data_IF_493094952206
#
_entry.id   IF_493094952206
#
_cell.length_a   1.000
_cell.length_b   1.000
_cell.length_c   1.000
_cell.angle_alpha   90.00
_cell.angle_beta   90.00
_cell.angle_gamma   90.00
#
_symmetry.space_group_name_H-M   'P 1'
#
loop_
_entity.id
_entity.type
_entity.pdbx_description
1 polymer ?
#
# COMPACT_ATOMS: atom_id res chain seq x y z
N UNK A 1 -47.74 -60.18 -23.39
CA UNK A 1 -47.38 -61.17 -23.74
C UNK A 1 -46.89 -60.94 -25.56
N UNK A 2 -45.44 -60.75 -25.91
CA UNK A 2 -44.56 -61.73 -26.23
C UNK A 2 -43.60 -60.67 -26.67
N UNK A 3 -42.05 -60.83 -26.65
CA UNK A 3 -40.82 -61.30 -26.37
C UNK A 3 -39.62 -60.67 -25.93
N UNK A 4 -38.19 -61.04 -25.53
CA UNK A 4 -37.08 -60.33 -25.62
C UNK A 4 -36.25 -60.60 -26.66
N UNK A 5 -35.44 -59.57 -26.55
CA UNK A 5 -33.97 -59.46 -26.87
C UNK A 5 -33.30 -60.92 -27.44
N UNK A 6 -32.50 -60.62 -28.58
CA UNK A 6 -30.90 -60.92 -28.04
C UNK A 6 -29.81 -59.70 -28.48
N UNK A 7 -28.68 -59.96 -27.76
CA UNK A 7 -27.55 -59.94 -27.69
C UNK A 7 -26.31 -59.86 -28.74
N UNK A 8 -25.52 -59.11 -29.18
CA UNK A 8 -24.31 -59.68 -29.67
C UNK A 8 -23.07 -58.60 -28.83
N UNK A 9 -21.82 -59.02 -28.24
CA UNK A 9 -21.06 -58.43 -27.84
C UNK A 9 -19.73 -58.06 -29.15
N UNK A 10 -19.09 -57.05 -28.80
CA UNK A 10 -17.92 -57.24 -29.78
C UNK A 10 -17.31 -56.14 -28.69
N UNK A 11 -16.35 -56.72 -28.09
CA UNK A 11 -14.80 -56.23 -28.13
C UNK A 11 -14.22 -55.19 -28.64
N UNK A 12 -13.21 -54.17 -28.01
CA UNK A 12 -11.95 -53.64 -28.24
C UNK A 12 -11.22 -53.40 -29.31
N UNK A 13 -10.57 -52.48 -29.85
CA UNK A 13 -9.30 -51.57 -29.24
C UNK A 13 -8.97 -50.32 -30.37
N UNK A 14 -8.52 -48.94 -30.00
CA UNK A 14 -7.84 -48.30 -30.12
C UNK A 14 -6.68 -47.65 -31.59
N UNK A 15 -7.05 -46.70 -32.46
CA UNK A 15 -6.46 -45.68 -32.58
C UNK A 15 -6.73 -44.49 -33.34
N UNK A 16 -6.67 -43.42 -33.01
CA UNK A 16 -6.79 -42.31 -34.06
C UNK A 16 -6.64 -40.98 -33.05
N UNK A 17 -5.29 -40.60 -32.57
CA UNK A 17 -5.08 -39.30 -32.19
C UNK A 17 -4.75 -38.48 -33.46
N UNK A 18 -5.74 -37.63 -33.71
CA UNK A 18 -5.16 -36.19 -34.68
C UNK A 18 -6.49 -35.57 -34.61
N UNK A 19 -6.78 -34.61 -34.69
CA UNK A 19 -7.91 -33.34 -34.93
C UNK A 19 -8.82 -32.77 -34.01
N UNK A 20 -7.81 -32.40 -32.65
CA UNK A 20 -8.14 -31.47 -31.87
C UNK A 20 -7.18 -30.70 -31.86
N UNK A 21 -6.47 -29.71 -32.95
CA UNK A 21 -5.70 -28.84 -32.89
C UNK A 21 -6.08 -27.86 -34.09
N UNK A 22 -7.46 -27.52 -33.55
CA UNK A 22 -7.45 -26.00 -34.82
C UNK A 22 -8.76 -25.10 -33.66
N UNK A 23 -8.08 -23.77 -33.23
CA UNK A 23 -9.27 -23.19 -32.32
C UNK A 23 -9.42 -23.27 -30.90
N UNK A 24 -8.00 -23.31 -30.29
CA UNK A 24 -7.42 -22.74 -29.43
C UNK A 24 -6.64 -21.37 -29.60
N UNK A 25 -7.83 -20.72 -29.96
CA UNK A 25 -7.41 -18.84 -30.18
C UNK A 25 -6.99 -18.36 -28.58
N UNK A 26 -5.59 -18.45 -28.81
CA UNK A 26 -5.05 -17.66 -27.68
C UNK A 26 -6.09 -16.61 -27.12
N UNK A 27 -6.68 -16.51 -25.81
CA UNK A 27 -7.31 -15.43 -25.13
C UNK A 27 -6.30 -14.07 -25.34
N UNK A 28 -6.89 -12.94 -26.21
CA UNK A 28 -5.92 -11.88 -26.32
C UNK A 28 -5.15 -11.68 -24.72
N UNK A 29 -4.08 -11.36 -24.60
CA UNK A 29 -3.77 -10.99 -24.19
C UNK A 29 -4.12 -9.87 -23.43
N UNK A 30 -4.59 -9.79 -22.02
CA UNK A 30 -4.88 -8.78 -21.28
C UNK A 30 -4.06 -7.83 -20.50
N UNK A 31 -3.30 -7.51 -21.09
CA UNK A 31 -1.86 -6.28 -20.34
C UNK A 31 -3.17 -5.11 -20.85
N UNK A 32 -3.54 -4.68 -19.77
CA UNK A 32 -4.31 -3.34 -20.51
C UNK A 32 -2.87 -2.31 -21.39
N UNK A 33 -3.62 -1.76 -22.37
CA UNK A 33 -2.54 -0.88 -23.85
C UNK A 33 -2.73 0.40 -22.74
N UNK A 34 -1.78 0.21 -22.24
CA UNK A 34 -1.52 1.27 -21.47
C UNK A 34 -0.87 1.27 -20.08
N UNK A 35 -0.25 -0.08 -19.84
CA UNK A 35 0.58 -0.38 -19.35
C UNK A 35 2.36 0.18 -20.06
N UNK A 36 2.73 1.22 -19.73
CA UNK A 36 4.32 1.40 -19.50
C UNK A 36 4.55 0.31 -18.55
N UNK A 37 4.44 -1.44 -18.66
CA UNK A 37 6.06 -2.11 -18.26
C UNK A 37 7.12 -0.70 -18.10
N UNK A 38 7.80 -0.87 -17.05
CA UNK A 38 8.49 0.12 -17.06
C UNK A 38 9.63 -0.34 -17.85
N UNK A 39 9.63 0.75 -19.11
CA UNK A 39 10.40 0.25 -20.34
C UNK A 39 11.58 1.13 -20.26
N UNK A 40 12.68 0.00 -19.21
CA UNK A 40 13.88 0.41 -19.07
C UNK A 40 14.32 -0.43 -20.41
N UNK A 41 14.34 0.63 -21.47
CA UNK A 41 14.49 0.11 -22.98
C UNK A 41 16.33 -0.25 -22.76
N UNK A 42 16.41 0.07 -21.63
CA UNK A 42 17.73 -0.59 -21.36
C UNK A 42 17.73 -1.08 -19.74
N UNK A 43 18.59 -2.06 -19.40
CA UNK A 43 18.28 -2.65 -18.12
C UNK A 43 19.37 -1.47 -17.15
N UNK A 44 18.59 -0.35 -16.06
CA UNK A 44 19.59 0.36 -15.96
C UNK A 44 21.12 0.54 -15.02
N UNK A 45 21.91 0.59 -15.39
CA UNK A 45 23.37 0.12 -14.69
C UNK A 45 22.87 0.25 -13.12
N UNK A 46 21.76 0.53 -12.53
CA UNK A 46 21.66 0.46 -11.10
C UNK A 46 21.12 -1.26 -10.46
N UNK A 47 20.54 -1.42 -12.19
CA UNK A 47 19.13 -2.99 -12.02
C UNK A 47 20.99 -4.21 -12.04
N UNK A 48 21.67 -3.67 -12.88
CA UNK A 48 22.60 -4.98 -13.36
C UNK A 48 23.86 -4.83 -11.84
N UNK A 49 23.95 -3.33 -11.00
CA UNK A 49 24.50 -3.35 -9.91
C UNK A 49 23.81 -4.30 -8.80
N UNK A 50 22.77 -3.74 -8.22
CA UNK A 50 22.76 -4.65 -7.42
C UNK A 50 21.85 -6.01 -7.42
N UNK A 51 21.70 -6.39 -8.69
CA UNK A 51 21.61 -8.29 -9.35
C UNK A 51 22.93 -8.53 -9.10
N UNK A 52 23.88 -8.05 -9.73
CA UNK A 52 25.38 -8.17 -9.40
C UNK A 52 25.68 -8.43 -8.25
N UNK A 53 25.57 -7.71 -6.94
CA UNK A 53 25.59 -7.86 -5.46
C UNK A 53 24.97 -8.85 -5.05
N UNK A 54 23.51 -8.96 -4.98
CA UNK A 54 22.78 -9.83 -4.52
C UNK A 54 23.29 -11.38 -5.18
N UNK A 55 23.29 -11.43 -5.86
CA UNK A 55 24.17 -13.19 -6.06
C UNK A 55 25.39 -13.01 -6.09
N UNK A 56 26.21 -12.52 -5.89
CA UNK A 56 27.63 -12.52 -4.96
C UNK A 56 27.80 -12.70 -4.05
N UNK A 57 26.64 -12.38 -3.13
CA UNK A 57 26.85 -12.00 -1.26
C UNK A 57 25.55 -12.68 -1.01
N UNK A 58 24.13 -11.73 -0.32
CA UNK A 58 22.79 -12.10 -0.36
C UNK A 58 22.05 -10.94 -0.43
N UNK A 59 20.87 -11.10 -0.17
CA UNK A 59 20.16 -10.31 -0.14
C UNK A 59 19.77 -9.10 0.80
N UNK A 60 20.31 -9.64 1.61
CA UNK A 60 20.58 -9.21 2.79
C UNK A 60 21.47 -8.15 3.28
N UNK A 61 22.75 -8.26 2.75
CA UNK A 61 23.86 -7.69 2.54
C UNK A 61 23.81 -6.53 1.47
N UNK A 62 23.34 -7.22 0.00
CA UNK A 62 23.43 -6.30 -0.82
C UNK A 62 22.12 -4.99 -0.39
N UNK A 63 21.02 -5.23 0.38
CA UNK A 63 20.22 -4.42 0.94
C UNK A 63 20.62 -3.28 1.97
N UNK A 64 21.60 -3.95 2.66
CA UNK A 64 22.53 -2.53 3.30
C UNK A 64 23.48 -2.41 3.08
N UNK A 65 24.14 -2.55 1.92
CA UNK A 65 25.00 -1.76 1.05
C UNK A 65 23.83 -0.86 0.07
N UNK A 66 23.06 -1.05 -0.63
CA UNK A 66 21.79 -0.36 -0.85
C UNK A 66 21.60 0.82 -0.37
N UNK A 67 21.13 0.77 1.06
CA UNK A 67 20.97 1.15 2.23
C UNK A 67 22.00 2.79 2.00
N UNK A 68 23.30 1.59 2.21
CA UNK A 68 24.76 2.91 2.65
C UNK A 68 24.89 3.95 1.32
N UNK A 69 24.29 3.58 0.27
CA UNK A 69 25.06 4.26 -0.93
C UNK A 69 23.90 4.78 -1.32
N UNK A 70 22.28 5.03 -1.17
CA UNK A 70 21.82 6.12 -1.21
C UNK A 70 21.57 6.92 -0.31
N UNK A 71 22.21 6.66 1.46
CA UNK A 71 21.87 7.44 2.21
C UNK A 71 21.64 8.87 1.71
N UNK A 72 22.57 9.27 0.31
CA UNK A 72 23.06 10.49 0.02
C UNK A 72 22.24 11.26 -0.32
N UNK A 73 21.37 9.92 -1.90
CA UNK A 73 20.56 10.80 -2.64
C UNK A 73 19.90 11.45 -2.00
N UNK A 74 18.59 12.43 -3.25
CA UNK A 74 17.91 13.34 -2.34
C UNK A 74 17.10 12.55 -2.17
N UNK A 75 15.85 13.15 -0.84
CA UNK A 75 14.40 11.97 -0.55
C UNK A 75 13.63 11.58 -1.85
N UNK A 76 13.70 12.04 -2.44
CA UNK A 76 12.92 11.30 -3.85
C UNK A 76 13.25 10.66 -4.86
N UNK A 77 14.90 10.60 -4.54
CA UNK A 77 15.68 9.30 -5.42
C UNK A 77 15.76 8.37 -4.78
N UNK A 78 16.17 8.48 -2.97
CA UNK A 78 16.15 7.36 -2.53
C UNK A 78 14.87 6.85 -2.29
N UNK A 79 13.74 7.09 -2.62
CA UNK A 79 12.34 6.13 -2.83
C UNK A 79 12.33 5.33 -4.10
N UNK A 80 12.87 6.38 -5.24
CA UNK A 80 12.86 5.54 -6.31
C UNK A 80 14.03 4.33 -6.83
N UNK A 81 15.04 4.81 -6.07
CA UNK A 81 16.13 3.56 -6.28
C UNK A 81 15.83 2.23 -5.31
N UNK A 82 14.86 2.63 -4.20
CA UNK A 82 14.31 1.64 -3.11
C UNK A 82 13.21 0.73 -4.21
N UNK A 83 12.95 1.33 -5.31
CA UNK A 83 12.14 0.23 -6.20
C UNK A 83 12.40 -0.72 -6.79
N UNK A 84 13.74 0.12 -7.76
CA UNK A 84 14.44 -1.09 -8.23
C UNK A 84 15.01 -2.20 -7.82
N UNK A 85 15.47 -1.54 -6.19
CA UNK A 85 16.11 -2.98 -5.62
C UNK A 85 15.24 -3.56 -5.22
N UNK A 86 14.08 -3.79 -4.55
CA UNK A 86 12.47 -4.64 -4.59
C UNK A 86 12.64 -4.93 -6.32
N UNK A 87 12.08 -4.42 -7.26
CA UNK A 87 12.42 -5.27 -8.61
C UNK A 87 13.60 -6.41 -8.68
N UNK A 88 14.51 -6.05 -8.30
CA UNK A 88 15.99 -7.05 -8.98
C UNK A 88 15.39 -8.16 -7.70
N UNK A 89 15.04 -7.68 -6.34
CA UNK A 89 14.78 -8.70 -5.15
C UNK A 89 14.11 -9.58 -5.48
N UNK A 90 12.82 -9.33 -6.48
CA UNK A 90 11.40 -10.47 -6.59
C UNK A 90 11.89 -10.97 -8.06
N UNK A 91 12.62 -10.59 -8.84
CA UNK A 91 13.15 -11.49 -9.56
C UNK A 91 14.25 -12.44 -9.62
N UNK A 92 14.92 -12.38 -8.27
CA UNK A 92 15.87 -13.27 -7.75
C UNK A 92 15.56 -14.07 -6.91
N UNK A 93 14.83 -13.85 -5.98
CA UNK A 93 14.08 -14.96 -4.60
C UNK A 93 13.09 -15.18 -4.91
N UNK A 94 12.00 -14.16 -5.35
CA UNK A 94 10.31 -14.76 -5.58
C UNK A 94 9.60 -13.76 -4.64
N UNK A 95 8.88 -14.52 -3.82
CA UNK A 95 7.70 -14.12 -2.73
C UNK A 95 8.73 -14.13 -2.06
N UNK A 96 9.70 -14.98 -1.20
CA UNK A 96 10.48 -15.37 -0.40
C UNK A 96 11.39 -14.41 -0.18
N UNK A 97 12.29 -13.40 -0.88
CA UNK A 97 12.66 -12.41 -0.83
C UNK A 97 12.15 -11.15 -0.31
N UNK A 98 11.00 -10.98 0.43
CA UNK A 98 9.84 -9.84 0.78
C UNK A 98 10.61 -9.13 2.16
N UNK A 99 10.48 -10.49 2.95
CA UNK A 99 11.33 -10.05 4.03
C UNK A 99 12.73 -9.48 3.88
N UNK A 100 13.69 -9.11 3.08
CA UNK A 100 14.66 -8.02 2.87
C UNK A 100 14.06 -6.77 2.68
N UNK A 101 13.27 -6.62 2.65
CA UNK A 101 13.00 -5.49 2.26
C UNK A 101 12.24 -4.70 3.80
N UNK A 102 12.42 -3.04 4.37
CA UNK A 102 11.78 -2.94 5.26
C UNK A 102 11.69 -1.48 5.32
N UNK A 103 11.23 -0.54 6.28
CA UNK A 103 10.70 0.40 6.28
C UNK A 103 11.61 1.63 5.55
N UNK A 104 12.89 1.58 5.41
CA UNK A 104 13.47 2.29 4.96
C UNK A 104 13.29 3.15 3.82
N UNK A 105 13.55 4.57 3.11
CA UNK A 105 13.11 5.13 2.00
C UNK A 105 11.57 4.99 1.82
N UNK A 106 10.65 5.31 2.71
CA UNK A 106 9.19 5.45 2.72
C UNK A 106 8.72 3.76 1.69
N UNK A 107 9.14 3.06 2.30
CA UNK A 107 8.57 1.49 1.84
C UNK A 107 9.27 0.99 0.42
N UNK A 108 10.00 1.96 -0.29
CA UNK A 108 9.69 2.00 -2.01
C UNK A 108 10.65 0.62 -2.23
N UNK A 109 11.45 -0.13 -1.56
CA UNK A 109 11.56 -1.72 -1.53
C UNK A 109 10.77 -2.53 -1.54
N UNK A 110 9.36 -2.47 -0.77
CA UNK A 110 8.05 -3.21 -1.14
C UNK A 110 7.50 -2.91 -1.77
N UNK A 111 7.40 -1.56 -2.56
CA UNK A 111 6.71 -0.90 -3.77
C UNK A 111 7.20 -1.34 -5.24
N UNK A 112 8.54 -1.47 -5.29
CA UNK A 112 9.40 -1.90 -6.84
C UNK A 112 8.76 -3.72 -6.48
N UNK A 113 8.89 -4.15 -5.27
CA UNK A 113 8.83 -5.93 -5.33
C UNK A 113 7.41 -6.34 -5.71
N UNK A 114 5.93 -5.47 -5.15
CA UNK A 114 5.06 -6.05 -5.47
C UNK A 114 4.81 -5.12 -6.71
N UNK A 115 4.97 -4.36 -7.43
CA UNK A 115 4.53 -3.72 -8.63
C UNK A 115 5.08 -4.97 -9.13
N UNK A 116 6.60 -5.21 -9.49
CA UNK A 116 7.02 -6.48 -10.59
C UNK A 116 6.47 -7.76 -10.31
N UNK A 117 5.93 -8.11 -9.45
CA UNK A 117 5.20 -9.45 -8.81
C UNK A 117 4.10 -9.51 -9.34
N UNK A 118 3.05 -8.32 -9.56
CA UNK A 118 1.54 -8.26 -9.65
C UNK A 118 1.86 -7.83 -11.34
N UNK A 119 2.58 -7.31 -11.90
CA UNK A 119 3.04 -6.97 -13.02
C UNK A 119 2.78 -8.56 -13.77
N UNK A 120 4.23 -9.33 -13.37
CA UNK A 120 4.40 -10.39 -14.29
C UNK A 120 3.80 -11.76 -14.25
N UNK A 121 2.85 -12.02 -12.85
CA UNK A 121 2.14 -12.68 -12.82
C UNK A 121 0.70 -13.19 -12.40
N UNK A 122 -0.21 -11.18 -12.65
CA UNK A 122 -1.12 -10.90 -12.40
C UNK A 122 -2.03 -11.08 -11.03
N UNK A 123 -2.69 -11.16 -11.15
CA UNK A 123 -3.54 -11.66 -9.66
C UNK A 123 -3.87 -12.48 -9.22
N UNK A 124 -2.99 -13.34 -9.55
CA UNK A 124 -2.56 -15.25 -9.43
C UNK A 124 -1.95 -15.06 -7.85
N UNK A 125 -0.80 -14.49 -8.10
CA UNK A 125 -0.02 -13.98 -7.21
C UNK A 125 -0.47 -13.63 -5.81
N UNK A 126 -1.75 -12.93 -5.73
CA UNK A 126 -1.69 -12.13 -4.95
C UNK A 126 -2.12 -12.31 -3.85
N UNK A 127 -3.06 -13.86 -3.23
CA UNK A 127 -3.15 -14.88 -2.35
C UNK A 127 -1.90 -14.85 -1.88
N UNK A 128 -0.73 -15.88 -2.58
CA UNK A 128 0.60 -15.81 -2.01
C UNK A 128 1.28 -14.66 -1.40
N UNK A 129 1.15 -13.46 -1.95
CA UNK A 129 1.64 -12.24 -1.21
C UNK A 129 1.71 -12.38 0.25
N UNK A 130 0.05 -12.36 0.45
CA UNK A 130 -1.08 -11.92 1.45
C UNK A 130 -0.22 -12.97 2.85
N UNK A 131 -0.45 -14.16 2.57
CA UNK A 131 0.51 -15.62 3.08
C UNK A 131 1.82 -15.13 3.77
N UNK A 132 2.34 -14.55 2.66
CA UNK A 132 4.02 -14.15 2.91
C UNK A 132 3.68 -13.01 3.85
N UNK A 133 3.06 -12.12 3.94
CA UNK A 133 3.01 -10.85 4.94
C UNK A 133 2.51 -11.11 6.21
N UNK A 134 1.85 -12.14 5.95
CA UNK A 134 1.36 -12.98 7.37
C UNK A 134 2.23 -13.86 7.98
N UNK A 135 2.58 -14.76 7.11
CA UNK A 135 3.74 -15.35 7.84
C UNK A 135 5.00 -14.71 8.27
N UNK A 136 5.58 -13.82 7.42
CA UNK A 136 6.97 -12.86 8.02
C UNK A 136 6.65 -11.59 8.93
N UNK A 137 5.70 -11.30 8.73
CA UNK A 137 5.28 -10.12 10.32
C UNK A 137 4.39 -10.48 11.17
N UNK A 138 3.57 -11.95 10.99
CA UNK A 138 2.66 -12.38 12.20
C UNK A 138 1.08 -11.50 11.88
N UNK A 139 0.17 -11.62 12.47
CA UNK A 139 -1.00 -11.39 11.99
C UNK A 139 -1.23 -10.00 13.00
N UNK A 140 -0.48 -9.47 13.66
CA UNK A 140 -1.13 -8.28 14.42
C UNK A 140 0.28 -7.33 13.66
N UNK A 141 0.95 -7.14 12.49
CA UNK A 141 1.92 -6.61 12.03
C UNK A 141 1.90 -6.38 10.20
N UNK A 142 1.23 -7.08 9.48
CA UNK A 142 0.97 -7.71 8.35
C UNK A 142 0.31 -6.51 7.56
N UNK A 143 0.07 -5.66 7.71
CA UNK A 143 -0.92 -4.64 6.86
C UNK A 143 0.34 -3.46 6.48
N UNK A 144 1.73 -2.85 6.82
CA UNK A 144 2.38 -2.52 5.82
C UNK A 144 3.15 -3.11 4.87
N UNK A 145 3.43 -4.55 4.78
CA UNK A 145 3.43 -5.34 3.96
C UNK A 145 2.33 -5.56 2.51
N UNK A 146 1.35 -5.89 3.25
CA UNK A 146 -0.38 -5.54 2.06
C UNK A 146 -0.62 -4.37 1.57
N UNK A 147 -0.19 -2.81 2.17
CA UNK A 147 0.03 -1.53 1.75
C UNK A 147 1.13 -1.24 0.42
N UNK A 148 1.92 -2.04 0.28
CA UNK A 148 2.44 -2.04 -0.86
C UNK A 148 2.08 -3.73 -1.82
N UNK A 149 1.16 -4.60 -1.60
CA UNK A 149 0.56 -5.09 -2.31
C UNK A 149 -0.79 -3.97 -3.58
N UNK A 150 -1.33 -3.43 -2.50
CA UNK A 150 -2.21 -2.07 -3.21
C UNK A 150 -1.52 -1.52 -3.83
N UNK A 151 -0.07 -1.08 -4.25
CA UNK A 151 0.38 -0.02 -5.28
C UNK A 151 0.43 -0.73 -6.54
N UNK A 152 0.55 -2.08 -6.19
CA UNK A 152 1.33 -2.95 -7.10
C UNK A 152 -0.16 -3.30 -7.84
N UNK A 153 -1.22 -3.81 -7.10
CA UNK A 153 -2.40 -3.74 -7.71
C UNK A 153 -2.81 -2.87 -8.49
N UNK A 154 -2.99 -1.03 -7.76
CA UNK A 154 -3.28 -0.19 -8.83
C UNK A 154 -2.72 0.43 -10.10
N UNK A 155 -1.47 0.01 -10.03
CA UNK A 155 -0.22 -0.16 -11.28
C UNK A 155 -0.68 -1.06 -12.05
N UNK A 156 -0.84 -2.30 -11.82
CA UNK A 156 -1.45 -3.43 -12.37
C UNK A 156 -2.92 -3.14 -13.51
N UNK A 157 -3.64 -2.92 -12.41
CA UNK A 157 -5.14 -2.76 -12.98
C UNK A 157 -5.40 -0.86 -13.58
N UNK A 158 -4.78 0.08 -13.73
CA UNK A 158 -4.58 1.29 -13.99
C UNK A 158 -5.33 1.92 -12.92
N UNK A 159 -4.89 3.40 -12.94
CA UNK A 159 -6.31 4.03 -12.16
C UNK A 159 -7.53 4.39 -12.59
N UNK A 160 -7.88 4.21 -13.74
CA UNK A 160 -9.23 4.51 -14.11
C UNK A 160 -10.16 2.26 -13.39
N UNK A 161 -9.17 1.97 -13.25
CA UNK A 161 -10.06 0.74 -12.82
C UNK A 161 -10.29 0.57 -11.18
N UNK A 162 -10.24 2.06 -10.74
CA UNK A 162 -9.56 1.62 -8.97
C UNK A 162 -10.59 0.75 -8.60
N UNK A 163 -11.80 0.54 -8.65
CA UNK A 163 -13.09 -0.08 -8.16
C UNK A 163 -12.86 -1.29 -8.34
N UNK A 164 -12.38 -2.29 -9.43
CA UNK A 164 -11.61 -2.98 -9.48
C UNK A 164 -10.11 -3.48 -9.00
N UNK A 165 -9.50 -2.77 -8.75
CA UNK A 165 -7.58 -2.81 -7.60
C UNK A 165 -8.25 -2.84 -6.36
N UNK A 166 -9.52 -2.70 -5.55
CA UNK A 166 -10.25 -2.18 -4.81
C UNK A 166 -10.89 -3.80 -4.37
N UNK A 167 -11.26 -4.60 -5.15
CA UNK A 167 -12.01 -6.00 -5.46
C UNK A 167 -10.83 -7.53 -4.82
N UNK A 168 -9.76 -6.77 -5.72
CA UNK A 168 -8.46 -7.98 -5.61
C UNK A 168 -8.06 -7.44 -3.71
N UNK A 169 -8.12 -6.25 -3.56
CA UNK A 169 -7.81 -6.32 -1.68
C UNK A 169 -9.10 -6.82 -1.00
N UNK A 170 -10.01 -6.92 -1.40
CA UNK A 170 -11.07 -7.97 -0.47
C UNK A 170 -10.86 -9.40 -0.59
N UNK A 171 -10.09 -9.98 -2.00
CA UNK A 171 -9.54 -11.12 -1.82
C UNK A 171 -8.78 -11.31 -0.71
N UNK A 172 -7.73 -10.70 -0.12
CA UNK A 172 -6.79 -10.78 0.75
C UNK A 172 -7.28 -10.97 2.43
N UNK A 173 -6.62 -11.00 3.21
CA UNK A 173 -6.67 -10.89 4.61
C UNK A 173 -6.88 -9.14 5.01
N UNK A 174 -8.25 -9.18 4.58
CA UNK A 174 -8.85 -7.75 4.02
C UNK A 174 -9.14 -7.21 5.60
N UNK A 175 -8.83 -5.80 5.82
CA UNK A 175 -9.37 -4.85 7.11
C UNK A 175 -9.69 -3.93 5.92
N UNK A 176 -11.00 -3.11 6.58
CA UNK A 176 -11.40 -2.13 6.72
C UNK A 176 -10.92 -1.15 6.42
N UNK A 177 -9.65 -0.68 7.09
CA UNK A 177 -8.93 0.47 7.19
C UNK A 177 -7.32 0.31 7.18
N UNK A 178 -6.61 0.73 6.48
CA UNK A 178 -4.91 0.90 5.47
C UNK A 178 -5.19 -0.84 5.28
N UNK A 179 -3.51 -1.16 5.43
CA UNK A 179 -3.37 -2.44 4.06
C UNK A 179 -3.70 -2.14 2.66
N UNK A 180 -4.11 -3.19 2.26
CA UNK A 180 -3.82 -3.12 0.64
C UNK A 180 -4.69 -2.04 0.13
N UNK A 181 -6.33 -1.54 0.78
CA UNK A 181 -6.84 -0.61 0.14
C UNK A 181 -6.33 0.68 0.16
N UNK A 182 -5.57 1.24 1.61
CA UNK A 182 -4.76 2.35 1.80
C UNK A 182 -3.89 2.42 0.67
N UNK A 183 -2.92 1.16 0.39
CA UNK A 183 -1.82 1.06 -0.92
C UNK A 183 -2.79 1.48 -2.31
N UNK A 184 -3.71 1.21 -2.53
CA UNK A 184 -4.49 1.33 -3.77
C UNK A 184 -4.80 2.59 -3.67
N UNK A 185 -5.31 3.78 -2.78
CA UNK A 185 -5.78 4.68 -2.69
C UNK A 185 -4.49 5.62 -2.90
N UNK A 186 -3.38 5.33 -2.11
CA UNK A 186 -2.22 6.31 -2.13
C UNK A 186 -1.45 6.37 -3.65
N UNK A 187 -1.52 5.16 -4.33
CA UNK A 187 -1.37 5.11 -5.81
C UNK A 187 -2.33 6.02 -6.32
N UNK A 188 -3.81 5.78 -6.52
CA UNK A 188 -4.19 6.62 -7.29
C UNK A 188 -4.04 7.61 -6.86
N UNK A 189 -3.81 8.66 -5.65
CA UNK A 189 -3.88 9.96 -5.47
C UNK A 189 -2.32 10.49 -5.47
N UNK A 190 -1.46 9.56 -5.70
CA UNK A 190 0.44 10.15 -6.05
C UNK A 190 0.46 9.12 -6.99
N UNK A 191 0.44 8.79 -8.28
CA UNK A 191 0.68 8.60 -9.04
C UNK A 191 2.03 8.49 -9.15
N UNK A 192 2.92 7.49 -9.31
CA UNK A 192 4.28 7.13 -9.56
C UNK A 192 4.45 7.31 -10.97
N UNK A 193 5.23 8.38 -11.70
CA UNK A 193 5.30 8.68 -12.86
C UNK A 193 6.55 7.54 -12.83
N UNK A 194 6.98 6.94 -14.20
CA UNK A 194 7.94 6.30 -14.73
C UNK A 194 9.32 7.04 -15.27
N UNK A 195 8.58 8.36 -15.05
CA UNK A 195 10.23 9.41 -15.48
C UNK A 195 10.52 9.78 -14.33
N UNK A 196 11.55 10.71 -14.60
CA UNK A 196 12.57 11.01 -13.45
C UNK A 196 11.77 12.33 -12.81
N UNK A 197 10.96 12.83 -13.08
CA UNK A 197 9.71 13.97 -13.18
C UNK A 197 9.28 14.01 -11.58
N UNK A 198 8.70 12.60 -10.82
CA UNK A 198 8.43 13.02 -9.83
C UNK A 198 7.36 12.20 -9.60
N UNK A 199 6.37 12.38 -8.54
CA UNK A 199 5.12 12.37 -8.14
C UNK A 199 4.48 12.93 -8.73
N UNK A 200 3.43 12.26 -9.75
CA UNK A 200 1.86 13.11 -10.60
C UNK A 200 0.79 12.86 -9.41
N UNK A 201 0.65 14.29 -8.64
CA UNK A 201 -0.46 14.58 -7.70
C UNK A 201 -1.49 14.16 -8.70
N UNK A 202 -2.78 13.51 -8.16
CA UNK A 202 -3.93 13.70 -8.69
C UNK A 202 -4.46 14.88 -9.07
N UNK A 203 -4.69 15.75 -9.86
CA UNK A 203 -5.57 16.95 -9.92
C UNK A 203 -6.65 17.07 -9.30
N UNK A 204 -7.17 17.92 -8.41
CA UNK A 204 -8.29 17.84 -7.98
C UNK A 204 -9.30 18.10 -9.15
N UNK A 205 -10.44 16.75 -9.56
CA UNK A 205 -11.76 16.81 -10.36
C UNK A 205 -12.24 18.17 -10.59
N UNK A 206 -12.33 18.44 -11.94
CA UNK A 206 -12.88 19.38 -12.72
C UNK A 206 -14.19 19.46 -11.72
N UNK A 207 -14.63 18.82 -11.19
CA UNK A 207 -15.97 19.03 -10.47
C UNK A 207 -15.61 19.28 -8.93
N UNK A 208 -16.18 20.15 -8.53
CA UNK A 208 -15.67 20.70 -7.06
C UNK A 208 -16.03 19.39 -6.41
N UNK A 209 -16.59 18.45 -6.74
CA UNK A 209 -16.15 17.74 -5.28
C UNK A 209 -15.00 16.94 -5.21
N UNK A 210 -14.19 17.75 -3.78
CA UNK A 210 -13.14 17.34 -3.28
C UNK A 210 -13.16 16.02 -2.28
N UNK A 211 -14.35 15.58 -2.30
CA UNK A 211 -14.12 14.13 -1.78
C UNK A 211 -13.86 13.08 -2.86
N UNK A 212 -14.45 13.00 -3.59
CA UNK A 212 -13.64 12.15 -4.81
C UNK A 212 -12.65 11.73 -4.52
N UNK A 213 -12.47 10.19 -4.93
CA UNK A 213 -13.62 9.26 -5.54
C UNK A 213 -14.29 8.75 -4.24
N UNK A 214 -13.87 8.90 -3.10
CA UNK A 214 -14.85 8.43 -1.39
C UNK A 214 -15.95 8.54 -1.68
N UNK A 215 -16.72 9.12 -2.35
CA UNK A 215 -18.17 9.47 -2.18
C UNK A 215 -18.87 8.75 -2.99
N UNK A 216 -18.41 8.14 -3.83
CA UNK A 216 -19.06 7.41 -4.90
C UNK A 216 -18.68 5.70 -4.90
N UNK A 217 -17.61 5.57 -3.49
CA UNK A 217 -17.12 4.36 -3.37
C UNK A 217 -18.16 3.74 -2.58
N UNK A 218 -18.06 1.45 -2.92
CA UNK A 218 -19.25 1.28 -1.70
C UNK A 218 -18.72 1.66 -0.14
N UNK A 219 -19.78 1.63 0.90
CA UNK A 219 -19.43 2.00 2.04
C UNK A 219 -18.37 1.08 2.97
N UNK A 220 -18.08 -0.06 2.68
CA UNK A 220 -17.01 -0.75 3.27
C UNK A 220 -15.33 0.10 2.57
N UNK A 221 -15.45 0.36 1.77
CA UNK A 221 -14.17 1.32 1.40
C UNK A 221 -14.35 2.99 1.87
N UNK A 222 -15.01 3.43 2.17
CA UNK A 222 -15.22 4.44 2.27
C UNK A 222 -14.07 5.11 3.30
N UNK A 223 -13.99 4.28 4.35
CA UNK A 223 -13.26 4.37 5.76
C UNK A 223 -11.73 4.42 5.34
N UNK A 224 -10.94 3.69 4.69
CA UNK A 224 -9.83 3.31 4.24
C UNK A 224 -9.53 4.85 3.19
N UNK A 225 -10.84 5.44 2.15
CA UNK A 225 -10.53 6.36 1.19
C UNK A 225 -10.19 7.41 1.81
N UNK A 226 -11.23 7.92 2.81
CA UNK A 226 -10.78 9.08 3.51
C UNK A 226 -10.28 9.43 4.69
N UNK A 227 -9.70 8.19 4.85
CA UNK A 227 -8.23 7.84 5.73
C UNK A 227 -7.00 8.67 4.92
N UNK A 228 -7.13 8.10 3.66
CA UNK A 228 -5.84 8.81 2.47
C UNK A 228 -6.45 10.14 1.89
N UNK A 229 -7.43 10.70 2.11
CA UNK A 229 -7.57 11.83 1.61
C UNK A 229 -6.93 13.23 2.39
N UNK A 230 -6.50 12.92 3.52
CA UNK A 230 -5.66 14.41 4.36
C UNK A 230 -4.67 14.84 3.70
N UNK A 231 -4.00 13.07 3.27
CA UNK A 231 -2.51 13.45 2.42
C UNK A 231 -2.43 14.19 0.94
N UNK A 232 -3.86 13.63 1.01
CA UNK A 232 -3.70 14.33 -0.66
C UNK A 232 -4.09 15.74 -0.82
N UNK A 233 -4.82 16.14 0.14
CA UNK A 233 -5.62 17.55 0.21
C UNK A 233 -4.62 18.28 0.49
N UNK A 234 -3.78 18.13 1.63
CA UNK A 234 -2.53 18.81 1.78
C UNK A 234 -1.92 19.14 0.77
N UNK A 235 -1.53 17.91 -0.45
CA UNK A 235 -0.51 18.30 -1.35
C UNK A 235 -1.44 19.45 -2.19
N UNK A 236 -2.66 19.36 -2.99
CA UNK A 236 -3.41 20.21 -3.41
C UNK A 236 -4.07 21.49 -2.49
N UNK A 237 -4.12 21.47 -1.56
CA UNK A 237 -4.25 22.67 -0.45
C UNK A 237 -3.05 22.85 0.02
N UNK A 238 -1.81 22.97 -0.28
CA UNK A 238 -0.79 23.62 0.05
C UNK A 238 -0.20 23.79 2.04
N UNK A 239 -0.74 22.34 2.16
CA UNK A 239 -1.26 21.62 3.87
C UNK A 239 -1.69 22.83 4.68
N UNK A 240 -2.36 23.44 3.88
CA UNK A 240 -4.02 24.04 5.11
C UNK A 240 -4.81 23.30 5.62
N UNK A 241 -4.62 22.87 6.72
CA UNK A 241 -4.56 21.85 8.04
C UNK A 241 -6.39 22.41 8.46
N UNK A 242 -6.20 23.46 8.76
CA UNK A 242 -7.58 23.80 8.98
C UNK A 242 -9.10 24.09 7.85
N UNK A 243 -8.38 23.15 6.66
CA UNK A 243 -9.75 23.85 5.43
C UNK A 243 -9.58 21.97 5.17
N UNK A 244 -8.68 21.41 5.74
CA UNK A 244 -8.73 19.71 5.94
C UNK A 244 -9.57 19.12 6.90
N UNK A 245 -9.19 20.04 7.99
CA UNK A 245 -10.13 19.42 8.85
C UNK A 245 -11.53 20.18 9.17
N UNK A 246 -12.04 21.08 8.13
CA UNK A 246 -13.43 21.36 7.80
C UNK A 246 -14.20 20.37 6.81
N UNK A 247 -13.21 19.76 5.79
CA UNK A 247 -13.29 18.82 4.80
C UNK A 247 -13.81 17.60 5.72
N UNK A 248 -13.22 16.94 7.02
CA UNK A 248 -13.07 15.70 7.52
C UNK A 248 -14.87 15.86 8.48
N UNK A 249 -14.83 17.32 9.22
CA UNK A 249 -16.21 17.48 9.53
C UNK A 249 -17.34 17.63 8.99
N UNK A 250 -17.09 17.79 8.02
CA UNK A 250 -18.30 18.08 6.55
C UNK A 250 -18.50 16.10 6.25
N UNK A 251 -18.22 15.45 6.87
CA UNK A 251 -18.77 13.59 6.29
C UNK A 251 -19.75 13.54 7.22
N UNK A 252 -20.82 12.55 6.80
CA UNK A 252 -21.85 12.57 7.46
C UNK A 252 -21.45 11.66 8.15
N UNK A 253 -20.75 10.29 8.01
CA UNK A 253 -20.32 9.29 8.71
C UNK A 253 -19.87 9.23 10.01
N UNK A 254 -19.87 9.39 11.20
CA UNK A 254 -19.14 9.21 12.52
C UNK A 254 -17.71 8.52 11.83
N UNK A 255 -18.06 7.00 11.47
CA UNK A 255 -16.63 6.51 10.94
C UNK A 255 -15.53 7.19 10.06
N UNK A 256 -16.20 7.42 8.86
CA UNK A 256 -15.36 8.47 7.90
C UNK A 256 -14.85 9.71 8.47
N UNK A 257 -15.40 10.41 9.29
CA UNK A 257 -14.96 11.62 10.14
C UNK A 257 -13.83 10.83 11.14
N UNK A 258 -13.65 10.15 11.79
CA UNK A 258 -12.72 9.73 13.10
C UNK A 258 -11.51 8.84 12.03
N UNK A 259 -11.49 8.16 10.79
CA UNK A 259 -10.41 7.52 9.82
C UNK A 259 -9.69 8.81 9.36
N UNK A 260 -10.33 10.11 9.14
CA UNK A 260 -10.22 11.34 8.58
C UNK A 260 -9.27 11.93 9.16
N UNK A 261 -10.16 12.23 10.73
CA UNK A 261 -9.20 13.11 11.37
C UNK A 261 -7.87 12.12 12.36
N UNK A 262 -7.48 10.59 12.80
CA UNK A 262 -6.69 10.34 13.13
C UNK A 262 -5.41 10.36 11.75
N UNK A 263 -6.48 10.47 10.24
CA UNK A 263 -5.10 10.66 9.13
C UNK A 263 -4.59 11.57 9.18
N UNK A 264 -5.33 13.04 9.58
CA UNK A 264 -4.34 14.27 10.04
C UNK A 264 -3.20 14.21 10.59
N UNK A 265 -3.97 13.61 11.74
CA UNK A 265 -2.68 13.62 12.76
C UNK A 265 -1.37 12.70 12.22
N UNK A 266 -1.72 11.55 11.75
CA UNK A 266 -0.67 10.52 11.35
C UNK A 266 0.12 10.93 10.06
N UNK A 267 -0.46 11.38 8.80
CA UNK A 267 0.50 12.31 8.02
C UNK A 267 1.12 13.66 8.58
N UNK A 268 0.29 14.57 9.24
CA UNK A 268 1.34 15.47 9.79
C UNK A 268 2.32 15.07 10.57
N UNK A 269 2.23 14.08 11.10
CA UNK A 269 3.58 13.74 11.96
C UNK A 269 4.40 13.60 10.89
N UNK A 270 4.51 12.85 10.39
CA UNK A 270 5.56 12.59 9.51
C UNK A 270 5.93 13.58 8.43
N UNK A 271 5.20 14.46 8.09
CA UNK A 271 5.41 15.78 7.38
C UNK A 271 6.23 16.53 7.97
N UNK A 272 6.00 16.60 9.12
CA UNK A 272 6.68 17.82 10.74
C UNK A 272 8.02 16.83 11.34
N UNK A 273 8.76 15.92 10.21
CA UNK A 273 9.78 15.40 10.80
C UNK A 273 9.44 14.64 12.18
N UNK A 274 8.40 14.62 12.23
CA UNK A 274 7.94 13.81 13.98
C UNK A 274 8.07 14.95 15.42
N UNK A 275 7.48 15.93 14.96
CA UNK A 275 8.10 16.97 15.90
C UNK A 275 6.50 17.05 16.33
N UNK A 276 6.88 16.71 17.74
CA UNK A 276 5.48 16.90 18.84
C UNK A 276 4.46 18.47 19.00
N UNK A 277 5.10 19.57 18.76
CA UNK A 277 5.21 20.43 18.92
C UNK A 277 4.50 21.11 17.50
N UNK A 278 5.20 20.52 16.54
CA UNK A 278 4.10 21.01 15.08
C UNK A 278 3.24 20.38 14.60
N UNK A 279 2.78 19.19 15.08
CA UNK A 279 1.61 18.25 15.29
C UNK A 279 0.77 18.92 16.12
N UNK A 280 1.39 19.12 17.19
CA UNK A 280 0.19 19.61 18.36
C UNK A 280 -0.28 20.81 17.81
N UNK A 281 0.49 21.79 17.11
CA UNK A 281 -0.21 22.90 16.68
C UNK A 281 -1.13 22.72 15.20
N UNK A 282 -0.41 21.77 14.59
CA UNK A 282 -2.01 21.13 13.71
C UNK A 282 -3.57 20.41 14.33
N UNK A 283 -3.10 19.23 15.00
CA UNK A 283 -3.68 18.82 15.93
C UNK A 283 -4.97 19.76 16.68
N UNK A 284 -4.56 21.23 17.03
CA UNK A 284 -5.13 22.04 17.57
C UNK A 284 -6.37 22.79 16.76
N UNK A 285 -5.97 22.90 15.76
CA UNK A 285 -6.70 23.56 14.16
C UNK A 285 -8.09 22.57 13.99
N UNK A 286 -8.06 21.14 14.46
CA UNK A 286 -9.26 20.70 14.72
C UNK A 286 -9.88 21.25 14.89
N UNK A 287 -11.42 21.27 14.70
CA UNK A 287 -12.74 22.00 14.73
C UNK A 287 -12.95 21.46 15.92
N UNK A 288 -12.89 21.06 17.00
CA UNK A 288 -13.69 20.56 17.84
C UNK A 288 -12.73 19.85 19.06
N UNK A 289 -13.16 19.29 20.33
CA UNK A 289 -12.26 18.40 21.65
C UNK A 289 -12.56 17.02 20.85
N UNK A 290 -13.51 16.86 19.81
CA UNK A 290 -13.33 14.81 19.84
C UNK A 290 -12.36 14.87 18.42
N UNK A 291 -12.29 15.88 17.26
CA UNK A 291 -11.53 15.75 15.97
C UNK A 291 -10.11 16.32 16.70
N UNK A 292 -9.68 17.09 17.55
CA UNK A 292 -8.43 17.46 17.89
C UNK A 292 -8.17 16.03 18.95
N UNK A 293 -8.92 15.22 19.43
CA UNK A 293 -8.52 14.03 20.42
C UNK A 293 -8.11 12.77 19.18
N UNK A 294 -9.03 13.06 18.26
CA UNK A 294 -9.04 11.87 17.12
C UNK A 294 -7.27 11.85 16.26
N UNK A 295 -7.17 13.21 16.11
CA UNK A 295 -5.93 13.74 15.22
C UNK A 295 -4.82 13.38 16.39
N UNK A 296 -4.66 13.68 17.32
CA UNK A 296 -3.65 13.27 18.39
C UNK A 296 -3.47 12.29 18.43
N UNK A 297 -4.56 11.36 18.71
CA UNK A 297 -4.32 10.07 18.71
C UNK A 297 -3.75 9.17 17.51
N UNK A 298 -4.18 9.47 16.04
CA UNK A 298 -4.13 8.83 15.34
C UNK A 298 -2.04 9.43 14.99
N UNK A 299 -1.48 10.84 15.69
CA UNK A 299 -0.42 11.08 15.42
C UNK A 299 0.53 10.40 16.21
N UNK A 300 -0.38 10.12 17.88
CA UNK A 300 0.51 9.34 18.66
C UNK A 300 1.08 7.68 18.45
N UNK A 301 0.25 7.19 17.16
CA UNK A 301 0.88 5.56 16.70
C UNK A 301 1.48 5.84 15.96
N UNK A 302 1.90 6.82 15.18
CA UNK A 302 3.11 7.15 14.02
C UNK A 302 4.01 7.17 14.51
N UNK A 303 4.17 8.20 16.13
CA UNK A 303 5.35 8.10 16.33
C UNK A 303 5.84 6.53 16.79
N UNK A 304 5.24 5.27 17.21
CA UNK A 304 5.46 4.34 17.62
C UNK A 304 6.57 4.09 16.30
N UNK A 305 7.00 4.33 15.24
CA UNK A 305 7.62 4.29 14.51
C UNK A 305 9.04 4.57 14.36
N UNK A 306 8.95 5.39 15.74
CA UNK A 306 10.18 6.71 15.77
C UNK A 306 11.22 5.63 17.18
N UNK A 307 12.85 5.71 17.01
CA UNK A 307 13.13 5.09 18.59
C UNK A 307 12.98 5.25 19.74
N UNK A 308 12.29 6.43 20.00
CA UNK A 308 11.27 7.27 21.56
C UNK A 308 10.00 7.40 21.36
N UNK A 309 9.75 6.47 20.08
CA UNK A 309 8.03 6.45 19.81
C UNK A 309 7.65 6.47 20.92
N UNK A 310 7.12 5.59 21.56
CA UNK A 310 6.26 5.60 23.02
C UNK A 310 6.63 6.67 23.61
N UNK A 311 7.40 7.40 23.89
CA UNK A 311 7.57 8.45 25.06
C UNK A 311 6.76 10.10 24.11
N UNK A 312 7.29 10.10 22.87
CA UNK A 312 6.74 11.02 21.80
C UNK A 312 5.17 10.98 21.67
N UNK A 313 4.66 9.40 21.34
CA UNK A 313 2.98 9.29 21.44
C UNK A 313 2.41 10.21 22.83
N UNK A 314 3.04 9.30 24.08
CA UNK A 314 2.59 9.48 25.45
C UNK A 314 2.83 11.18 25.11
N UNK A 315 3.65 11.95 25.13
CA UNK A 315 3.75 13.09 25.26
C UNK A 315 2.57 14.35 24.21
N UNK A 316 2.19 13.69 23.53
CA UNK A 316 1.38 13.97 22.32
C UNK A 316 -0.06 14.03 23.25
N UNK A 317 -0.30 12.24 23.67
CA UNK A 317 -1.38 12.34 24.58
C UNK A 317 -1.52 13.03 25.34
N UNK A 318 -0.66 13.52 26.29
CA UNK A 318 -0.82 14.34 27.58
C UNK A 318 -1.04 15.89 27.54
N UNK A 319 -0.82 16.19 26.08
CA UNK A 319 -1.52 17.34 25.88
C UNK A 319 -3.15 17.65 25.82
N UNK A 320 -4.06 16.29 25.34
CA UNK A 320 -5.32 16.35 25.59
C UNK A 320 -5.93 17.05 27.39
N UNK A 321 -6.87 17.41 27.19
CA UNK A 321 -7.35 17.76 28.97
C UNK A 321 -7.64 15.88 29.32
N UNK A 322 -7.78 15.71 30.74
CA UNK A 322 -7.18 14.62 31.21
C UNK A 322 -8.00 13.33 30.92
N UNK A 323 -9.49 13.60 30.31
CA UNK A 323 -10.34 12.51 30.09
C UNK A 323 -9.72 11.60 28.64
N UNK A 324 -9.49 13.03 27.83
CA UNK A 324 -9.08 12.68 26.09
C UNK A 324 -7.72 12.11 26.16
N UNK A 325 -7.09 12.46 26.87
CA UNK A 325 -5.47 12.56 27.16
C UNK A 325 -5.32 10.35 27.74
N UNK A 326 -6.25 9.90 28.64
CA UNK A 326 -6.39 9.27 29.29
C UNK A 326 -7.00 7.87 28.24
N UNK A 327 -8.21 8.09 27.43
CA UNK A 327 -8.50 7.36 26.21
C UNK A 327 -7.49 7.31 25.28
N UNK A 328 -6.33 7.96 24.93
CA UNK A 328 -5.73 8.63 24.17
C UNK A 328 -4.44 7.48 24.60
N UNK A 329 -3.93 7.60 25.79
CA UNK A 329 -3.07 7.28 26.21
C UNK A 329 -3.24 5.10 26.40
N UNK A 330 -4.81 4.72 26.73
CA UNK A 330 -5.08 3.46 26.65
C UNK A 330 -4.96 2.75 24.88
N UNK A 331 -4.99 3.59 24.28
CA UNK A 331 -5.05 3.38 23.07
C UNK A 331 -3.87 2.92 22.40
N UNK A 332 -2.90 3.99 22.91
CA UNK A 332 -1.09 3.51 22.98
C UNK A 332 -0.86 2.69 23.47
N UNK A 333 -0.96 2.27 24.64
CA UNK A 333 -0.64 1.26 25.04
C UNK A 333 -0.96 -0.10 24.58
N UNK A 334 -2.48 -0.32 24.42
CA UNK A 334 -3.00 -1.53 23.33
C UNK A 334 -2.26 -1.55 22.05
N UNK A 335 -1.83 -0.66 21.33
CA UNK A 335 -1.17 -0.26 20.30
C UNK A 335 0.28 -1.58 20.12
N UNK A 336 0.25 -2.84 19.87
CA UNK A 336 1.37 -4.01 19.29
C UNK A 336 2.02 -3.66 18.63
N UNK A 337 1.99 -2.41 17.96
CA UNK A 337 3.36 -1.86 16.76
C UNK A 337 4.77 -1.90 17.78
N UNK A 338 5.53 -2.80 17.26
CA UNK A 338 7.03 -3.15 17.76
C UNK A 338 7.65 -2.65 16.83
N UNK A 339 8.82 -1.25 17.06
CA UNK A 339 10.28 -0.99 16.64
C UNK A 339 10.89 -2.07 16.59
N UNK A 340 11.33 -2.67 15.50
CA UNK A 340 12.38 -3.68 15.60
C UNK A 340 13.30 -2.62 16.35
N UNK A 341 14.22 -3.00 17.41
CA UNK A 341 15.37 -2.31 18.17
C UNK A 341 16.04 -2.36 16.82
N UNK A 342 17.31 -1.42 16.12
CA UNK A 342 17.77 -1.55 15.41
C UNK A 342 19.10 -1.82 16.45
N UNK A 343 19.36 -3.09 16.04
CA UNK A 343 20.82 -3.98 16.68
C UNK A 343 21.76 -3.59 16.26
#
# INVERSE_FOLDING_TARGET
>A
MKKSKPYIVGMLVVVGVALGAVFLESAPDRRPSGIAAVRFDSVPDSYEHWKSLILSESPEDGYIEFKRENKNSSFGEQHLNAHIFGEVLYELEGIDGIGTCDASFQFGCYHGFFNIAVYREGPAVLEKLDQACIRIWGKDNFLPCQHGIGHGILTYTGPDNLVEALHYCRALTWQEMGGCSSGVFMEYNFRTRDDLSGIDVRPPSDSEDVYSPCSELPSSFRPACYAEQPQWWAAVFDSDWSRIGKLCDGLDQLKEQGACFQAIGNYSAAESAFSVKKVLDICVSMPDLSSQSECTEGASWIMLTQKDGRALGAELCQSLPPREAQECQNKLKANRFNVVEES
#
